data_IF_676740728229
#
_entry.id   IF_676740728229
#
_cell.length_a   1.000
_cell.length_b   1.000
_cell.length_c   1.000
_cell.angle_alpha   90.00
_cell.angle_beta   90.00
_cell.angle_gamma   90.00
#
_symmetry.space_group_name_H-M   'P 1'
#
loop_
_entity.id
_entity.type
_entity.pdbx_description
1 polymer ?
#
# COMPACT_ATOMS: atom_id res chain seq x y z
N UNK A 1 6.88 -29.78 -1.10
CA UNK A 1 6.86 -28.88 -2.01
C UNK A 1 7.29 -27.59 -1.59
N UNK A 2 8.70 -27.01 -1.66
CA UNK A 2 9.36 -25.84 -1.15
C UNK A 2 7.95 -24.75 -1.40
N UNK A 3 7.68 -24.12 -0.56
CA UNK A 3 7.12 -22.87 -0.43
C UNK A 3 8.06 -21.57 -1.11
N UNK A 4 7.17 -21.51 -2.58
CA UNK A 4 8.39 -20.28 -2.59
C UNK A 4 7.47 -19.44 -2.20
N UNK A 5 8.12 -18.92 -1.17
CA UNK A 5 7.86 -17.24 -0.38
C UNK A 5 8.62 -15.91 -1.24
N UNK A 6 7.81 -15.44 -1.42
CA UNK A 6 8.52 -13.83 -2.49
C UNK A 6 8.45 -12.90 -1.19
N UNK A 7 9.27 -12.33 -0.84
CA UNK A 7 9.19 -11.23 -0.48
C UNK A 7 9.92 -9.74 -0.53
N UNK A 8 9.13 -8.80 -0.82
CA UNK A 8 8.98 -7.56 -1.38
C UNK A 8 9.60 -6.27 -1.11
N UNK A 9 10.48 -5.16 -0.73
CA UNK A 9 10.25 -4.33 -0.06
C UNK A 9 9.72 -3.18 -0.67
N UNK A 10 8.44 -2.81 -0.12
CA UNK A 10 7.64 -1.37 -0.63
C UNK A 10 8.14 -0.03 0.28
N UNK A 11 9.20 0.50 -0.60
CA UNK A 11 9.97 1.45 0.13
C UNK A 11 8.51 2.75 1.10
N UNK A 12 8.43 3.46 1.78
CA UNK A 12 8.08 4.73 2.41
C UNK A 12 8.43 5.57 1.26
N UNK A 13 8.13 6.85 1.19
CA UNK A 13 8.52 8.24 0.22
C UNK A 13 8.36 9.20 1.00
N UNK A 14 9.10 10.30 0.96
CA UNK A 14 9.04 11.81 1.49
C UNK A 14 8.69 12.65 0.25
N UNK A 15 8.19 13.52 0.43
CA UNK A 15 8.05 14.86 -0.28
C UNK A 15 9.21 15.96 -0.22
N UNK A 16 10.16 15.99 -0.60
CA UNK A 16 11.39 17.14 -0.49
C UNK A 16 10.70 18.00 -0.40
N UNK A 17 9.56 18.30 -1.49
CA UNK A 17 8.78 19.57 -1.94
C UNK A 17 7.28 19.49 -1.91
N UNK A 18 6.53 20.11 -1.24
CA UNK A 18 5.09 19.87 -1.54
C UNK A 18 4.39 21.32 -2.09
N UNK A 19 3.77 21.82 -2.82
CA UNK A 19 3.05 22.88 -3.60
C UNK A 19 1.71 22.41 -3.78
N UNK A 20 0.79 22.81 -3.23
CA UNK A 20 -0.41 22.99 -3.82
C UNK A 20 -1.18 23.84 -4.56
N UNK A 21 -1.44 23.74 -6.01
CA UNK A 21 -1.54 24.62 -6.48
C UNK A 21 -3.14 25.11 -6.95
N UNK A 22 -4.27 24.37 -6.66
CA UNK A 22 -5.94 24.76 -7.00
C UNK A 22 -6.69 23.42 -6.72
N UNK A 23 -7.85 23.81 -6.26
CA UNK A 23 -8.58 22.59 -6.23
C UNK A 23 -9.12 22.27 -7.37
N UNK A 24 -9.84 20.83 -7.73
CA UNK A 24 -10.51 20.73 -8.54
C UNK A 24 -11.98 20.51 -8.49
N UNK A 25 -12.70 20.25 -9.75
CA UNK A 25 -13.95 20.21 -9.34
C UNK A 25 -14.83 18.81 -9.00
N UNK A 26 -13.22 17.76 -9.03
CA UNK A 26 -13.80 16.50 -8.64
C UNK A 26 -13.45 16.09 -7.17
N UNK A 27 -13.05 17.63 -6.15
CA UNK A 27 -12.84 17.69 -5.04
C UNK A 27 -11.17 16.92 -4.59
N UNK A 28 -9.93 16.97 -5.44
CA UNK A 28 -9.20 16.49 -5.82
C UNK A 28 -8.52 18.42 -5.70
N UNK A 29 -6.78 18.03 -5.40
CA UNK A 29 -6.12 19.37 -5.66
C UNK A 29 -4.84 19.04 -6.55
N UNK A 30 -4.54 20.06 -7.46
CA UNK A 30 -3.16 19.42 -8.20
C UNK A 30 -2.09 19.56 -7.51
N UNK A 31 -1.48 19.27 -7.49
CA UNK A 31 -0.14 19.14 -7.04
C UNK A 31 0.84 19.05 -7.73
N UNK A 32 2.15 19.88 -7.41
CA UNK A 32 3.48 19.98 -7.64
C UNK A 32 4.58 19.48 -6.61
N UNK A 33 4.84 18.51 -6.87
CA UNK A 33 5.81 17.86 -5.40
C UNK A 33 7.08 17.15 -6.28
N UNK A 34 7.89 16.70 -5.19
CA UNK A 34 9.25 16.29 -5.71
C UNK A 34 9.06 14.88 -4.73
N UNK A 35 8.88 13.47 -5.16
CA UNK A 35 9.46 12.88 -4.53
C UNK A 35 10.30 11.91 -4.35
N UNK A 36 11.02 11.63 -3.22
CA UNK A 36 12.23 10.47 -2.71
C UNK A 36 11.56 9.54 -2.15
N UNK A 37 12.05 8.44 -2.69
CA UNK A 37 11.96 7.15 -2.03
C UNK A 37 12.98 6.66 -0.98
N UNK A 38 12.65 6.40 0.58
CA UNK A 38 13.72 5.99 1.37
C UNK A 38 14.02 4.44 1.58
N UNK A 39 15.22 4.22 2.54
CA UNK A 39 15.11 3.09 2.41
C UNK A 39 14.71 2.42 3.42
N UNK A 40 13.60 2.65 3.93
CA UNK A 40 13.41 2.24 5.20
C UNK A 40 11.74 2.03 4.49
N UNK A 41 10.61 1.50 4.74
CA UNK A 41 9.43 1.00 4.11
C UNK A 41 9.32 -0.14 5.17
N UNK A 42 7.70 -1.05 4.19
CA UNK A 42 7.22 -2.34 4.87
C UNK A 42 7.96 -3.13 3.68
N UNK A 43 7.71 -4.65 4.36
CA UNK A 43 7.97 -5.64 3.61
C UNK A 43 6.37 -6.19 3.34
N UNK A 44 6.41 -6.85 2.18
CA UNK A 44 5.46 -7.73 1.51
C UNK A 44 5.56 -9.20 1.43
N UNK A 45 5.50 -9.66 2.14
CA UNK A 45 5.28 -11.31 1.92
C UNK A 45 4.21 -12.23 1.22
N UNK A 46 4.54 -12.65 -0.10
CA UNK A 46 3.62 -13.50 -0.79
C UNK A 46 3.77 -14.84 -0.22
N UNK A 47 3.00 -15.87 -0.04
CA UNK A 47 3.04 -17.12 0.26
C UNK A 47 1.78 -17.73 -0.88
N UNK A 48 1.74 -18.90 -1.70
CA UNK A 48 0.99 -19.40 -2.03
C UNK A 48 -0.24 -20.14 -1.38
N UNK A 49 -1.79 -19.48 -1.43
CA UNK A 49 -2.85 -19.97 -0.33
C UNK A 49 -4.15 -20.36 -1.53
N UNK A 50 -4.83 -21.15 -1.06
CA UNK A 50 -6.24 -21.78 -1.83
C UNK A 50 -6.94 -20.53 -1.60
N UNK A 51 -6.99 -19.66 -0.71
CA UNK A 51 -7.97 -18.28 -0.25
C UNK A 51 -7.03 -16.91 0.31
N UNK A 52 -7.43 -16.04 -0.40
CA UNK A 52 -6.88 -14.73 -0.39
C UNK A 52 -7.15 -14.58 1.24
N UNK A 53 -5.91 -14.19 1.71
CA UNK A 53 -5.94 -13.43 3.06
C UNK A 53 -4.57 -12.63 3.10
N UNK A 54 -4.59 -12.16 4.16
CA UNK A 54 -3.50 -10.83 4.16
C UNK A 54 -3.93 -11.29 5.92
N UNK A 55 -2.79 -10.75 6.17
CA UNK A 55 -2.23 -10.87 7.80
C UNK A 55 -0.98 -9.12 7.58
N UNK A 56 -1.24 -8.51 9.07
CA UNK A 56 -0.43 -7.30 9.27
C UNK A 56 -0.02 -7.54 10.51
N UNK A 57 1.38 -7.42 10.37
CA UNK A 57 2.56 -7.32 11.65
C UNK A 57 2.94 -6.07 12.06
N UNK A 58 3.55 -5.75 13.08
CA UNK A 58 4.81 -4.62 13.35
C UNK A 58 3.54 -3.72 14.21
N UNK A 59 4.30 -2.73 14.71
CA UNK A 59 4.02 -1.63 15.76
C UNK A 59 2.64 -0.93 15.59
N UNK A 60 1.96 -0.48 14.01
CA UNK A 60 0.47 -0.52 13.56
C UNK A 60 0.39 -0.92 12.87
N UNK A 61 0.12 -2.75 13.44
CA UNK A 61 -0.82 -3.41 12.63
C UNK A 61 -2.00 -3.69 13.87
N UNK A 62 -1.97 -3.55 14.89
CA UNK A 62 -3.34 -3.09 16.03
C UNK A 62 -4.10 -2.11 15.14
N UNK A 63 -3.89 -1.01 15.10
CA UNK A 63 -4.77 0.33 14.37
C UNK A 63 -5.16 0.22 13.16
N UNK A 64 -4.29 -0.67 12.16
CA UNK A 64 -5.22 -1.02 10.94
C UNK A 64 -5.62 -2.14 10.76
N UNK A 65 -5.86 -3.38 12.19
CA UNK A 65 -7.02 -4.44 11.63
C UNK A 65 -8.08 -3.51 12.62
N UNK A 66 -8.27 -2.63 13.01
CA UNK A 66 -9.73 -1.70 13.59
C UNK A 66 -9.98 -1.49 12.11
N UNK A 67 -9.69 -1.12 10.73
CA UNK A 67 -10.66 -0.50 9.79
C UNK A 67 -10.99 -2.09 9.12
N UNK A 68 -11.89 -1.92 8.04
CA UNK A 68 -12.44 -2.76 7.52
C UNK A 68 -11.35 -3.01 6.40
N UNK A 69 -11.47 -4.63 6.10
CA UNK A 69 -10.31 -5.60 5.53
C UNK A 69 -10.83 -4.93 4.14
N UNK A 70 -12.03 -4.81 4.03
CA UNK A 70 -11.74 -4.71 2.27
C UNK A 70 -11.30 -3.00 1.97
N UNK A 71 -11.35 -2.54 2.75
CA UNK A 71 -10.61 -0.88 2.53
C UNK A 71 -9.12 -0.83 2.19
N UNK A 72 -8.77 -1.81 2.51
CA UNK A 72 -7.08 -1.74 2.61
C UNK A 72 -6.61 -1.84 1.45
N UNK A 73 -5.67 -0.79 0.79
CA UNK A 73 -5.34 -0.97 -0.78
C UNK A 73 -4.75 -1.81 -1.27
N UNK A 74 -4.02 -3.14 -0.37
CA UNK A 74 -3.46 -4.54 -0.72
C UNK A 74 -4.63 -5.47 -1.50
N UNK A 75 -5.90 -5.03 -0.72
CA UNK A 75 -7.22 -6.22 -0.90
C UNK A 75 -7.96 -5.35 -2.11
N UNK A 76 -7.70 -4.28 -2.07
CA UNK A 76 -8.51 -3.42 -3.53
C UNK A 76 -7.50 -3.97 -4.48
N UNK A 77 -6.07 -3.40 -4.73
CA UNK A 77 -5.25 -4.02 -5.84
C UNK A 77 -5.61 -5.42 -6.20
N UNK A 78 -5.31 -5.96 -5.26
CA UNK A 78 -5.76 -7.52 -5.64
C UNK A 78 -7.07 -7.82 -6.37
N UNK A 79 -8.45 -7.58 -5.95
CA UNK A 79 -9.54 -7.38 -6.53
C UNK A 79 -9.43 -7.11 -8.08
N UNK A 80 -8.94 -5.13 -8.14
CA UNK A 80 -8.67 -4.89 -9.49
C UNK A 80 -8.11 -5.76 -10.13
N UNK A 81 -6.83 -6.32 -9.98
CA UNK A 81 -6.28 -6.99 -10.70
C UNK A 81 -7.02 -8.69 -11.71
N UNK A 82 -7.83 -8.70 -10.40
CA UNK A 82 -8.59 -10.09 -10.79
C UNK A 82 -9.66 -9.74 -11.70
N UNK A 83 -9.98 -8.29 -12.05
CA UNK A 83 -10.74 -8.24 -12.97
C UNK A 83 -10.48 -7.23 -14.11
N UNK A 84 -9.39 -7.18 -14.13
CA UNK A 84 -8.34 -6.85 -15.26
C UNK A 84 -8.07 -7.99 -16.24
#
# INVERSE_FOLDING_TARGET
>A
MSKNNFIFFSPAKLNLFLEVLNKEHNGFHNLNSLMCFCDIGDYIKLEKSSSLSLEIEGPFASNLKKFNKNENLIIKSIKALKNA
#
